data_IF_535573338789
#
_entry.id   IF_535573338789
#
_cell.length_a   1.000
_cell.length_b   1.000
_cell.length_c   1.000
_cell.angle_alpha   90.00
_cell.angle_beta   90.00
_cell.angle_gamma   90.00
#
_symmetry.space_group_name_H-M   'P 1'
#
loop_
_entity.id
_entity.type
_entity.pdbx_description
1 polymer ?
#
# COMPACT_ATOMS: atom_id res chain seq x y z
N UNK A 1 35.46 56.76 -51.44
CA UNK A 1 35.26 56.41 -50.36
C UNK A 1 34.23 55.19 -49.77
N UNK A 2 34.64 54.07 -50.06
CA UNK A 2 34.20 52.61 -49.23
C UNK A 2 33.91 52.41 -48.31
N UNK A 3 33.12 52.57 -47.16
CA UNK A 3 33.15 52.00 -46.07
C UNK A 3 32.91 50.57 -46.00
N UNK A 4 33.65 50.01 -45.41
CA UNK A 4 33.84 48.20 -44.93
C UNK A 4 32.84 47.98 -43.51
N UNK A 5 31.87 47.82 -43.30
CA UNK A 5 31.25 47.04 -42.69
C UNK A 5 31.46 46.13 -42.08
N UNK A 6 32.40 45.74 -40.63
CA UNK A 6 33.03 44.55 -40.75
C UNK A 6 31.62 43.79 -38.95
N UNK A 7 31.03 43.15 -40.23
CA UNK A 7 29.80 42.14 -38.79
C UNK A 7 30.91 41.53 -38.34
N UNK A 8 30.76 41.33 -36.58
CA UNK A 8 31.05 40.65 -35.61
C UNK A 8 30.07 40.00 -35.20
N UNK A 9 30.03 38.34 -35.65
CA UNK A 9 29.71 37.54 -35.36
C UNK A 9 29.83 37.07 -34.34
N UNK A 10 29.62 37.11 -32.93
CA UNK A 10 30.01 36.60 -31.93
C UNK A 10 29.13 35.00 -31.62
N UNK A 11 29.82 34.47 -31.62
CA UNK A 11 29.26 32.89 -31.55
C UNK A 11 29.30 32.13 -29.94
N UNK A 12 28.24 32.25 -29.37
CA UNK A 12 27.75 31.70 -28.12
C UNK A 12 28.12 30.06 -28.27
N UNK A 13 29.17 30.09 -27.90
CA UNK A 13 29.53 28.04 -27.38
C UNK A 13 28.54 28.16 -26.41
N UNK A 14 27.53 27.92 -26.35
CA UNK A 14 26.87 27.38 -24.51
C UNK A 14 27.64 26.51 -24.85
N UNK A 15 28.56 26.20 -23.59
CA UNK A 15 28.67 24.84 -23.19
C UNK A 15 27.59 24.04 -22.11
N UNK A 16 26.24 23.64 -22.73
CA UNK A 16 25.73 22.80 -22.17
C UNK A 16 26.56 21.19 -21.03
N UNK A 17 26.55 22.03 -19.65
CA UNK A 17 27.27 21.39 -18.67
C UNK A 17 26.38 19.96 -18.72
N UNK A 18 26.52 19.28 -19.49
CA UNK A 18 25.22 17.72 -18.88
C UNK A 18 26.09 17.52 -17.64
N UNK A 19 25.05 17.71 -16.49
CA UNK A 19 25.02 16.91 -14.67
C UNK A 19 24.97 15.70 -15.51
N UNK A 20 25.88 15.46 -15.50
CA UNK A 20 25.51 13.68 -14.76
C UNK A 20 25.44 13.34 -13.66
N UNK A 21 24.27 12.93 -13.05
CA UNK A 21 23.61 12.75 -12.23
C UNK A 21 24.33 11.87 -11.77
N UNK A 22 24.76 11.18 -10.45
CA UNK A 22 25.31 10.35 -9.92
C UNK A 22 24.59 9.20 -10.22
N UNK A 23 24.85 7.92 -10.47
CA UNK A 23 23.47 6.76 -10.29
C UNK A 23 22.97 6.80 -9.05
N UNK A 24 21.83 6.22 -9.52
CA UNK A 24 20.57 6.73 -8.27
C UNK A 24 21.34 4.96 -7.73
N UNK A 25 20.75 5.00 -5.90
CA UNK A 25 21.06 3.63 -5.19
C UNK A 25 19.64 2.61 -5.46
N UNK A 26 18.99 3.76 -6.17
CA UNK A 26 17.22 3.03 -5.65
C UNK A 26 16.65 3.46 -7.35
N UNK A 27 15.71 2.24 -8.09
CA UNK A 27 15.46 2.65 -9.29
C UNK A 27 13.98 2.70 -8.86
N UNK A 28 12.93 3.09 -9.66
CA UNK A 28 11.54 3.11 -9.42
C UNK A 28 11.10 2.02 -10.29
N UNK A 29 10.54 0.83 -9.74
CA UNK A 29 10.07 -0.74 -10.63
C UNK A 29 8.31 -0.61 -10.97
N UNK A 30 7.56 0.41 -10.12
CA UNK A 30 6.45 0.28 -10.18
C UNK A 30 5.48 -0.24 -11.20
N UNK A 31 5.79 0.41 -12.64
CA UNK A 31 5.21 -0.19 -13.52
C UNK A 31 5.87 -1.25 -14.02
N UNK A 32 7.05 -1.76 -14.16
CA UNK A 32 7.55 -3.02 -14.24
C UNK A 32 6.97 -4.77 -13.45
N UNK A 33 6.85 -4.08 -11.79
CA UNK A 33 6.04 -4.80 -10.78
C UNK A 33 4.88 -5.27 -10.85
N UNK A 34 4.17 -4.63 -11.75
CA UNK A 34 2.57 -5.30 -11.89
C UNK A 34 1.65 -4.26 -10.45
N UNK A 35 2.20 -3.79 -9.67
CA UNK A 35 1.66 -3.25 -8.26
C UNK A 35 1.39 -2.05 -8.39
N UNK A 36 -0.35 -1.79 -8.71
CA UNK A 36 -0.80 -0.72 -9.45
C UNK A 36 -1.75 0.32 -7.76
N UNK A 37 -1.45 -0.55 -6.79
CA UNK A 37 -2.19 0.23 -5.68
C UNK A 37 -2.13 1.67 -5.01
N UNK A 38 -3.18 2.72 -5.07
CA UNK A 38 -3.36 4.03 -5.19
C UNK A 38 -4.40 3.87 -4.12
N UNK A 39 -3.94 4.97 -2.64
CA UNK A 39 -4.47 5.04 -1.57
C UNK A 39 -5.12 6.43 -1.82
N UNK A 40 -5.97 6.92 -2.97
CA UNK A 40 -6.61 8.14 -3.20
C UNK A 40 -7.46 8.61 -1.90
N UNK A 41 -7.32 9.61 -1.64
CA UNK A 41 -8.44 10.51 -0.36
C UNK A 41 -9.53 11.51 -1.69
N UNK A 42 -10.55 11.16 -1.28
CA UNK A 42 -11.47 11.97 -1.65
C UNK A 42 -12.85 13.00 -0.30
N UNK A 43 -12.79 14.33 -0.57
CA UNK A 43 -13.57 14.90 0.66
C UNK A 43 -14.81 14.74 0.39
N UNK A 44 -15.48 14.33 1.79
CA UNK A 44 -17.24 14.92 1.78
C UNK A 44 -17.11 15.49 2.77
N UNK A 45 -18.72 15.70 2.88
CA UNK A 45 -18.98 17.07 3.87
C UNK A 45 -18.92 15.92 5.27
N UNK A 46 -19.06 14.64 5.29
CA UNK A 46 -19.19 13.89 6.32
C UNK A 46 -17.95 13.41 6.64
N UNK A 47 -17.12 13.30 5.62
CA UNK A 47 -15.22 12.73 5.84
C UNK A 47 -14.53 13.48 5.32
N UNK A 48 -13.81 14.18 6.22
CA UNK A 48 -12.79 15.29 5.94
C UNK A 48 -11.91 15.49 6.71
N UNK A 49 -10.95 16.44 7.30
CA UNK A 49 -9.89 16.73 8.50
C UNK A 49 -10.66 17.22 9.41
N UNK A 50 -11.07 17.86 9.05
CA UNK A 50 -12.44 18.71 10.24
C UNK A 50 -13.26 17.63 11.13
N UNK A 51 -13.92 16.49 10.29
CA UNK A 51 -14.54 15.40 10.81
C UNK A 51 -14.15 14.31 11.61
N UNK A 52 -13.00 14.30 10.77
CA UNK A 52 -11.95 12.73 11.31
C UNK A 52 -10.33 13.65 11.40
N UNK A 53 -10.04 13.70 12.52
CA UNK A 53 -8.57 14.07 12.42
C UNK A 53 -7.55 13.18 11.92
N UNK A 54 -7.68 12.24 11.82
CA UNK A 54 -6.52 10.88 11.29
C UNK A 54 -6.55 10.84 9.86
N UNK A 55 -7.55 11.59 9.11
CA UNK A 55 -8.45 11.62 7.73
C UNK A 55 -6.70 11.49 6.89
N UNK A 56 -5.16 12.27 6.94
CA UNK A 56 -4.62 12.18 6.36
C UNK A 56 -3.28 11.21 6.94
N UNK A 57 -3.52 9.87 8.25
CA UNK A 57 -2.13 9.34 8.69
C UNK A 57 -1.96 8.11 7.73
N UNK A 58 -2.54 8.20 6.60
CA UNK A 58 -2.29 7.11 5.64
C UNK A 58 -2.82 5.63 5.91
N UNK A 59 -2.09 4.80 5.56
CA UNK A 59 -2.80 3.47 5.83
C UNK A 59 -1.37 2.35 6.24
N UNK A 60 -1.30 1.24 5.85
CA UNK A 60 -0.47 0.08 6.47
C UNK A 60 -0.39 -0.31 5.29
N UNK A 61 1.14 -0.87 5.60
CA UNK A 61 1.63 -2.43 4.15
C UNK A 61 2.54 -3.22 5.03
N UNK A 62 2.15 -4.81 5.07
CA UNK A 62 2.48 -5.67 5.79
C UNK A 62 3.10 -6.53 4.32
N UNK A 63 4.18 -7.40 4.61
CA UNK A 63 5.54 -8.01 4.11
C UNK A 63 5.70 -9.42 5.03
N UNK A 64 5.31 -10.33 3.79
CA UNK A 64 5.73 -11.84 4.14
C UNK A 64 5.28 -12.59 3.67
N UNK A 65 5.86 -13.77 3.37
CA UNK A 65 5.65 -15.03 3.20
C UNK A 65 4.48 -16.26 3.02
N UNK A 66 3.32 -15.42 2.52
CA UNK A 66 2.16 -16.52 3.12
C UNK A 66 1.77 -18.19 2.83
N UNK A 67 2.58 -18.24 1.60
CA UNK A 67 2.11 -19.44 0.88
C UNK A 67 3.70 -20.25 1.14
N UNK A 68 4.52 -19.86 1.79
CA UNK A 68 5.92 -20.51 2.66
C UNK A 68 6.89 -20.76 1.02
N UNK A 69 6.63 -20.36 0.40
CA UNK A 69 7.57 -20.50 -1.10
C UNK A 69 8.97 -19.86 -0.64
N UNK A 70 8.97 -18.96 -0.17
CA UNK A 70 10.73 -18.17 0.19
C UNK A 70 10.43 -16.74 -0.71
N UNK A 71 9.22 -16.37 -1.45
CA UNK A 71 9.40 -14.81 -1.65
C UNK A 71 8.08 -14.25 -0.58
N UNK A 72 7.97 -13.07 -0.75
CA UNK A 72 7.37 -12.24 0.28
C UNK A 72 6.44 -11.61 -0.53
N UNK A 73 5.11 -11.65 0.09
CA UNK A 73 4.13 -11.14 -0.63
C UNK A 73 3.74 -9.73 -0.15
N UNK A 74 3.11 -8.82 -0.68
CA UNK A 74 2.30 -7.30 -0.41
C UNK A 74 1.24 -7.39 0.02
N UNK A 75 0.76 -6.73 1.62
CA UNK A 75 -0.85 -6.19 1.37
C UNK A 75 -0.63 -5.08 1.51
N UNK A 76 -1.52 -4.13 1.16
CA UNK A 76 -1.78 -2.65 1.46
C UNK A 76 -2.92 -2.46 1.87
N UNK A 77 -3.17 -2.05 2.96
CA UNK A 77 -4.22 -1.75 3.67
C UNK A 77 -4.65 -0.18 2.88
N UNK A 78 -6.11 -0.07 2.52
CA UNK A 78 -6.71 1.48 1.97
C UNK A 78 -7.65 2.47 2.80
N UNK A 79 -7.24 3.81 3.08
CA UNK A 79 -8.37 4.40 3.52
C UNK A 79 -9.88 5.02 2.94
N UNK A 80 -9.95 4.94 1.81
CA UNK A 80 -11.02 4.98 0.88
C UNK A 80 -11.03 3.90 -0.81
N UNK A 81 -10.00 3.51 -0.73
CA UNK A 81 -9.16 2.40 -1.37
C UNK A 81 -9.79 1.33 -0.90
N UNK A 82 -10.24 -0.01 -1.64
CA UNK A 82 -10.52 -1.51 -1.37
C UNK A 82 -8.93 -1.98 -0.80
N UNK A 83 -8.72 -2.56 0.78
CA UNK A 83 -7.16 -3.56 0.45
C UNK A 83 -6.53 -4.12 -0.98
N UNK A 84 -5.40 -4.36 -0.95
CA UNK A 84 -4.77 -5.16 -2.17
C UNK A 84 -3.70 -6.25 -1.49
N UNK A 85 -3.95 -7.28 -2.05
CA UNK A 85 -2.97 -8.25 -1.85
C UNK A 85 -2.38 -8.44 -3.29
N UNK A 86 -0.89 -8.54 -3.06
CA UNK A 86 -0.07 -8.51 -4.29
C UNK A 86 0.74 -10.46 -3.94
N UNK A 87 0.75 -11.10 -4.75
CA UNK A 87 1.54 -12.58 -4.88
C UNK A 87 2.41 -11.91 -5.16
N UNK A 88 3.70 -12.75 -4.69
CA UNK A 88 5.05 -12.20 -5.47
C UNK A 88 5.37 -13.54 -6.26
N UNK A 89 5.70 -13.62 -7.26
CA UNK A 89 5.63 -13.92 -8.51
C UNK A 89 7.43 -14.15 -8.72
N UNK A 90 8.31 -13.51 -8.43
CA UNK A 90 9.67 -13.68 -8.37
C UNK A 90 10.12 -12.56 -9.31
N UNK A 91 11.30 -11.92 -9.31
CA UNK A 91 11.55 -11.07 -9.97
C UNK A 91 11.54 -9.83 -9.83
N UNK A 92 10.51 -9.37 -8.44
CA UNK A 92 9.73 -8.53 -8.25
C UNK A 92 8.40 -8.04 -9.43
N UNK A 93 8.05 -9.35 -9.52
CA UNK A 93 6.81 -9.42 -10.34
C UNK A 93 5.44 -9.62 -9.24
N UNK A 94 4.71 -9.23 -9.13
CA UNK A 94 3.80 -9.27 -8.46
C UNK A 94 2.39 -9.03 -9.36
N UNK A 95 1.37 -10.03 -8.90
CA UNK A 95 -0.15 -10.25 -9.28
C UNK A 95 -1.15 -9.87 -8.38
N UNK A 96 -1.98 -9.31 -8.61
CA UNK A 96 -3.25 -8.59 -7.69
C UNK A 96 -3.76 -10.11 -7.73
N UNK A 97 -4.23 -11.05 -5.87
CA UNK A 97 -4.80 -11.68 -5.71
C UNK A 97 -5.84 -11.65 -4.79
N UNK A 98 -6.01 -9.82 -4.83
CA UNK A 98 -7.07 -9.40 -3.66
C UNK A 98 -8.39 -10.61 -3.64
N UNK A 99 -8.90 -9.98 -4.60
CA UNK A 99 -10.27 -11.20 -5.03
C UNK A 99 -10.50 -12.04 -4.76
N UNK A 100 -9.90 -13.18 -5.27
CA UNK A 100 -9.56 -14.39 -4.75
C UNK A 100 -9.01 -15.23 -3.85
N UNK A 101 -8.22 -14.27 -2.91
CA UNK A 101 -7.76 -14.27 -1.87
C UNK A 101 -9.17 -14.04 -1.28
N UNK A 102 -10.16 -12.99 -1.44
CA UNK A 102 -11.21 -12.11 -0.33
C UNK A 102 -10.92 -11.50 0.59
N UNK A 103 -9.72 -10.97 0.88
CA UNK A 103 -9.27 -10.39 1.84
C UNK A 103 -9.49 -8.45 1.65
N UNK A 104 -10.06 -8.21 0.20
CA UNK A 104 -10.55 -6.42 0.20
C UNK A 104 -11.04 -6.02 0.94
N UNK A 105 -11.36 -6.51 2.21
CA UNK A 105 -12.01 -5.12 2.97
C UNK A 105 -13.05 -4.03 2.40
N UNK A 106 -14.06 -4.47 1.69
CA UNK A 106 -14.28 -3.50 0.68
C UNK A 106 -15.18 -2.11 1.53
N UNK A 107 -14.97 -0.91 1.11
CA UNK A 107 -16.06 0.22 1.62
C UNK A 107 -15.44 0.80 3.10
N UNK A 108 -14.44 0.37 3.28
CA UNK A 108 -14.35 0.68 5.09
C UNK A 108 -12.38 1.32 4.83
N UNK A 109 -12.29 2.02 6.47
CA UNK A 109 -11.50 2.87 5.89
C UNK A 109 -10.38 1.76 6.95
N UNK A 110 -9.36 1.25 6.34
CA UNK A 110 -8.33 0.53 6.44
C UNK A 110 -7.05 1.01 6.89
N UNK A 111 -6.57 0.54 7.99
CA UNK A 111 -5.39 1.59 8.85
C UNK A 111 -4.13 0.79 8.89
N UNK A 112 -4.08 0.31 9.62
CA UNK A 112 -3.11 -1.02 9.81
C UNK A 112 -3.01 -2.39 9.50
N UNK A 113 -2.18 -2.97 9.03
CA UNK A 113 -1.94 -4.23 8.34
C UNK A 113 -1.34 -4.87 9.50
N UNK A 114 -1.24 -6.26 9.83
CA UNK A 114 0.03 -7.02 10.36
C UNK A 114 -0.59 -8.54 9.97
N UNK A 115 1.23 -9.27 9.20
CA UNK A 115 1.03 -10.47 9.12
C UNK A 115 1.46 -10.96 10.59
N UNK A 116 0.87 -12.20 10.91
CA UNK A 116 0.51 -13.64 12.08
C UNK A 116 0.39 -14.92 12.00
N UNK A 117 1.13 -15.59 12.29
CA UNK A 117 0.74 -16.94 12.64
C UNK A 117 -0.66 -16.95 13.60
N UNK A 118 -1.81 -16.74 13.46
CA UNK A 118 -1.97 -16.70 14.96
C UNK A 118 -2.59 -17.81 15.56
N UNK A 119 -3.08 -19.02 14.48
CA UNK A 119 -3.22 -20.03 15.06
C UNK A 119 -1.98 -21.39 15.66
N UNK A 120 -0.66 -20.75 14.91
CA UNK A 120 0.43 -21.89 15.28
C UNK A 120 0.09 -22.95 14.09
N UNK A 121 -0.22 -22.33 12.72
CA UNK A 121 -0.24 -23.77 11.78
C UNK A 121 0.57 -23.73 10.78
N UNK A 122 1.84 -22.55 10.88
CA UNK A 122 3.06 -22.16 10.03
C UNK A 122 2.59 -21.16 9.00
N UNK A 123 1.64 -20.50 8.36
CA UNK A 123 1.05 -19.92 7.52
C UNK A 123 0.67 -18.51 8.75
N UNK A 124 1.41 -17.61 7.47
CA UNK A 124 0.79 -16.12 8.10
C UNK A 124 -0.63 -15.34 7.90
N UNK A 125 -1.37 -15.22 8.77
CA UNK A 125 -2.60 -14.66 8.29
C UNK A 125 -2.65 -12.90 8.77
N UNK A 126 -3.57 -12.48 8.76
CA UNK A 126 -4.27 -11.21 7.98
C UNK A 126 -4.61 -10.31 9.28
N UNK A 127 -4.32 -9.96 10.05
CA UNK A 127 -4.65 -8.91 10.63
C UNK A 127 -5.00 -7.40 10.31
N UNK A 128 -6.29 -6.63 10.24
CA UNK A 128 -6.27 -5.40 9.59
C UNK A 128 -6.99 -4.65 10.57
N UNK A 129 -6.48 -3.50 10.95
CA UNK A 129 -7.20 -2.51 11.85
C UNK A 129 -7.87 -1.79 11.19
N UNK A 130 -9.38 -1.09 11.38
CA UNK A 130 -9.69 -0.34 11.03
C UNK A 130 -10.16 0.74 12.21
N UNK A 131 -10.51 1.58 11.22
CA UNK A 131 -10.79 3.66 11.61
C UNK A 131 -12.14 4.16 11.27
N UNK A 132 -11.74 5.62 11.02
CA UNK A 132 -12.73 6.18 9.55
C UNK A 132 -13.83 6.85 11.01
N UNK A 133 -15.24 7.18 10.07
CA UNK A 133 -15.99 7.92 10.63
C UNK A 133 -16.71 7.15 11.39
N UNK A 134 -16.60 7.45 12.82
CA UNK A 134 -17.65 6.76 13.75
C UNK A 134 -18.81 6.28 13.60
N UNK A 135 -19.77 6.58 12.63
CA UNK A 135 -21.05 6.29 12.48
C UNK A 135 -20.84 5.19 11.21
N UNK A 136 -20.09 5.17 10.68
CA UNK A 136 -19.67 4.22 9.17
C UNK A 136 -19.94 2.37 9.87
N UNK A 137 -20.71 1.82 8.88
CA UNK A 137 -20.77 0.39 9.51
C UNK A 137 -19.49 -0.54 9.24
N UNK A 138 -19.56 -1.88 9.52
CA UNK A 138 -18.04 -2.27 9.73
C UNK A 138 -16.76 -1.94 9.76
N UNK A 139 -16.90 -0.86 11.24
CA UNK A 139 -15.50 -0.65 11.57
C UNK A 139 -14.78 -1.59 12.36
N UNK A 140 -15.36 -2.53 12.49
CA UNK A 140 -14.72 -3.53 13.42
C UNK A 140 -13.19 -4.71 12.35
N UNK A 141 -11.99 -4.27 13.53
CA UNK A 141 -11.22 -4.81 12.99
C UNK A 141 -11.57 -6.34 12.31
N UNK A 142 -10.84 -6.94 11.14
CA UNK A 142 -10.99 -8.14 10.71
C UNK A 142 -9.87 -9.35 10.49
N UNK A 143 -9.72 -10.27 11.03
CA UNK A 143 -8.89 -11.51 10.96
C UNK A 143 -9.17 -12.52 10.27
N UNK A 144 -7.85 -12.62 9.11
CA UNK A 144 -8.19 -13.38 7.72
C UNK A 144 -7.27 -14.70 7.88
N UNK A 145 -8.05 -15.66 8.28
CA UNK A 145 -6.86 -17.22 8.84
C UNK A 145 -6.89 -17.66 7.03
N UNK A 146 -5.73 -17.79 6.72
CA UNK A 146 -4.80 -18.35 5.79
C UNK A 146 -5.53 -19.54 5.70
N UNK A 147 -5.72 -19.98 4.72
CA UNK A 147 -6.81 -21.60 4.29
C UNK A 147 -5.11 -22.44 3.05
N UNK A 148 -4.06 -21.69 2.91
CA UNK A 148 -3.31 -22.94 2.86
C UNK A 148 -3.40 -22.85 1.59
N UNK A 149 -4.27 -22.08 0.53
CA UNK A 149 -4.62 -22.14 -0.90
C UNK A 149 -4.47 -20.89 -1.32
N UNK A 150 -3.99 -20.01 -0.94
CA UNK A 150 -3.62 -18.42 -1.01
C UNK A 150 -5.44 -17.87 -0.97
N UNK A 151 -6.30 -18.62 -0.45
CA UNK A 151 -7.09 -18.36 -0.04
C UNK A 151 -7.83 -17.96 1.37
N UNK A 152 -8.36 -16.90 2.06
CA UNK A 152 -8.26 -16.80 3.42
C UNK A 152 -9.96 -16.67 4.10
N UNK A 153 -10.18 -16.83 5.30
CA UNK A 153 -11.68 -17.25 6.17
C UNK A 153 -11.25 -15.97 6.80
N UNK A 154 -12.37 -15.08 7.15
CA UNK A 154 -12.71 -13.69 7.90
C UNK A 154 -13.09 -14.76 9.68
N UNK A 155 -12.36 -14.06 10.18
CA UNK A 155 -12.50 -15.25 11.45
C UNK A 155 -12.55 -14.30 13.19
N UNK A 156 -12.48 -13.05 12.52
CA UNK A 156 -11.90 -11.85 13.64
C UNK A 156 -13.24 -12.01 14.90
N UNK A 157 -14.41 -12.47 14.80
CA UNK A 157 -15.11 -12.82 15.95
C UNK A 157 -14.93 -14.05 16.26
N UNK A 158 -14.49 -14.84 15.60
CA UNK A 158 -14.32 -16.43 16.55
C UNK A 158 -13.58 -16.22 17.52
N UNK A 159 -12.08 -15.71 17.48
CA UNK A 159 -11.22 -15.34 18.24
C UNK A 159 -11.21 -14.08 18.84
N UNK A 160 -12.50 -13.24 18.74
CA UNK A 160 -12.77 -12.19 20.07
C UNK A 160 -12.27 -10.85 19.30
N UNK A 161 -11.55 -10.93 18.34
CA UNK A 161 -10.39 -9.81 17.72
C UNK A 161 -11.46 -8.62 16.68
N UNK A 162 -12.96 -8.69 16.43
CA UNK A 162 -13.48 -7.81 16.00
C UNK A 162 -13.89 -6.56 16.53
N UNK A 163 -12.47 -5.98 17.17
CA UNK A 163 -12.83 -5.04 17.70
C UNK A 163 -13.37 -3.59 17.28
N UNK A 164 -14.09 -2.93 17.85
CA UNK A 164 -14.76 -1.51 17.29
C UNK A 164 -13.98 -0.47 17.67
N UNK A 165 -13.48 0.41 17.51
CA UNK A 165 -12.71 1.46 17.43
C UNK A 165 -12.09 2.08 16.27
N UNK A 166 -11.07 3.19 16.75
CA UNK A 166 -10.45 4.17 15.97
C UNK A 166 -8.86 3.37 15.80
N UNK A 167 -8.76 2.26 15.09
CA UNK A 167 -7.71 1.73 15.46
C UNK A 167 -6.76 2.07 14.61
N UNK A 168 -5.76 1.65 15.17
CA UNK A 168 -4.17 2.29 14.07
C UNK A 168 -3.30 1.68 13.57
N UNK A 169 -2.97 0.39 14.62
CA UNK A 169 -2.25 -0.63 14.50
C UNK A 169 -2.63 -1.40 15.24
N UNK A 170 -1.93 -2.74 15.50
CA UNK A 170 -1.95 -4.11 15.80
C UNK A 170 -0.38 -4.57 15.90
N UNK A 171 -0.02 -4.87 17.26
CA UNK A 171 1.16 -5.96 17.59
C UNK A 171 0.90 -6.83 17.99
N UNK A 172 1.16 -8.20 17.28
CA UNK A 172 1.49 -9.15 18.23
C UNK A 172 2.66 -9.93 18.56
N UNK A 173 2.83 -11.02 19.73
CA UNK A 173 4.07 -10.85 20.58
C UNK A 173 3.72 -12.36 21.31
N UNK A 174 4.82 -13.21 21.58
CA UNK A 174 4.81 -14.19 22.35
C UNK A 174 4.96 -13.91 23.92
#
# INVERSE_FOLDING_TARGET
>A
MRLCLISLLCVLCGCSRERTQPPSLFTNITRESGVDFQNTLTFTEQLNPYTYRNFYNGAGVAIGDINNDGLAEIYFAGNQADNKLYLNEGNLRFKDITETAGVACKGVWSTGVTFVDINADGLLDIYVSKSGNPDAPNRNNELFINNGDLTFSEKSKEYGLDVIGLSVQAAFFD
#
